data_IF_402709563442
#
_entry.id   IF_402709563442
#
_cell.length_a   1.000
_cell.length_b   1.000
_cell.length_c   1.000
_cell.angle_alpha   90.00
_cell.angle_beta   90.00
_cell.angle_gamma   90.00
#
_symmetry.space_group_name_H-M   'P 1'
#
loop_
_entity.id
_entity.type
_entity.pdbx_description
1 polymer ?
#
# COMPACT_ATOMS: atom_id res chain seq x y z
N UNK A 1 -9.81 13.19 -8.95
CA UNK A 1 -8.98 13.08 -7.20
C UNK A 1 -10.10 13.16 -6.72
N UNK A 2 -9.85 11.84 -5.21
CA UNK A 2 -10.56 12.57 -3.88
C UNK A 2 -9.87 11.42 -3.42
N UNK A 3 -10.04 11.82 -1.99
CA UNK A 3 -9.50 11.64 -0.56
C UNK A 3 -10.02 10.70 0.22
N UNK A 4 -9.66 9.92 0.78
CA UNK A 4 -10.47 9.10 2.14
C UNK A 4 -9.77 8.87 3.06
N UNK A 5 -10.05 9.37 4.41
CA UNK A 5 -9.45 9.11 5.40
C UNK A 5 -11.11 8.89 6.53
N UNK A 6 -10.30 8.71 8.11
CA UNK A 6 -11.45 7.96 9.01
C UNK A 6 -12.27 9.06 9.35
N UNK A 7 -11.49 10.51 8.80
CA UNK A 7 -12.80 11.27 9.49
C UNK A 7 -13.92 12.14 8.18
N UNK A 8 -12.71 12.42 6.88
CA UNK A 8 -13.41 13.16 5.89
C UNK A 8 -13.24 11.65 4.92
N UNK A 9 -13.97 12.59 3.93
CA UNK A 9 -14.18 11.99 2.79
C UNK A 9 -14.50 12.93 1.59
N UNK A 10 -14.02 13.01 0.24
CA UNK A 10 -13.79 13.91 -0.42
C UNK A 10 -13.91 13.04 -1.83
N UNK A 11 -14.61 13.44 -2.92
CA UNK A 11 -15.13 12.72 -4.05
C UNK A 11 -14.88 11.10 -3.87
N UNK A 12 -15.07 10.50 -2.90
CA UNK A 12 -14.75 8.50 -2.82
C UNK A 12 -14.90 8.22 -4.22
N UNK A 13 -15.79 7.92 -4.96
CA UNK A 13 -15.80 8.00 -6.62
C UNK A 13 -14.87 8.14 -7.30
N UNK A 14 -14.00 9.04 -7.20
CA UNK A 14 -12.89 9.13 -8.09
C UNK A 14 -11.82 8.39 -8.44
N UNK A 15 -11.42 8.51 -9.89
CA UNK A 15 -10.68 7.39 -10.30
C UNK A 15 -9.01 7.43 -9.88
N UNK A 16 -9.16 8.27 -9.11
CA UNK A 16 -7.75 8.45 -8.31
C UNK A 16 -7.92 8.54 -6.74
N UNK A 17 -8.04 8.08 -5.59
CA UNK A 17 -7.63 8.63 -4.41
C UNK A 17 -6.63 8.63 -3.54
N UNK A 18 -6.27 8.93 -2.67
CA UNK A 18 -6.01 9.09 -1.57
C UNK A 18 -6.19 8.81 -0.45
N UNK A 19 -5.85 8.19 -0.09
CA UNK A 19 -5.85 7.78 1.48
C UNK A 19 -4.66 7.25 2.50
N UNK A 20 -4.98 7.21 3.35
CA UNK A 20 -4.09 6.65 4.72
C UNK A 20 -3.84 4.89 4.38
N UNK A 21 -2.45 4.43 4.70
CA UNK A 21 -2.06 2.89 4.67
C UNK A 21 -3.01 2.25 4.80
N UNK A 22 -2.90 2.70 6.13
CA UNK A 22 -4.74 2.33 7.20
C UNK A 22 -6.25 1.92 6.38
N UNK A 23 -6.18 2.87 6.19
CA UNK A 23 -7.43 2.74 5.01
C UNK A 23 -7.71 1.58 3.91
N UNK A 24 -6.45 1.73 3.57
CA UNK A 24 -6.07 0.23 2.17
C UNK A 24 -6.01 -0.57 2.93
N UNK A 25 -4.97 -0.73 3.60
CA UNK A 25 -5.27 -2.14 4.46
C UNK A 25 -6.55 -3.03 4.83
N UNK A 26 -7.38 -2.13 5.39
CA UNK A 26 -8.84 -2.62 5.93
C UNK A 26 -9.59 -3.13 5.18
N UNK A 27 -9.46 -2.24 3.72
CA UNK A 27 -10.35 -2.20 2.38
C UNK A 27 -10.08 -3.60 1.85
N UNK A 28 -8.49 -3.69 1.99
CA UNK A 28 -8.22 -4.80 1.40
C UNK A 28 -8.06 -6.45 2.34
N UNK A 29 -7.93 -6.10 3.65
CA UNK A 29 -8.38 -7.29 5.12
C UNK A 29 -10.06 -7.73 4.19
N UNK A 30 -10.88 -6.93 3.83
CA UNK A 30 -12.49 -6.78 3.73
C UNK A 30 -12.40 -7.75 2.19
N UNK A 31 -12.10 -7.34 1.18
CA UNK A 31 -12.44 -7.64 -0.08
C UNK A 31 -11.02 -8.35 -0.79
N UNK A 32 -9.94 -8.08 -0.37
CA UNK A 32 -9.03 -9.17 -0.99
C UNK A 32 -8.66 -8.79 -2.00
N UNK A 33 -8.39 -10.26 -3.20
CA UNK A 33 -8.11 -9.88 -4.65
C UNK A 33 -9.67 -9.50 -5.41
N UNK A 34 -10.54 -9.24 -4.84
CA UNK A 34 -11.19 -8.25 -5.41
C UNK A 34 -11.56 -6.79 -5.54
N UNK A 35 -10.51 -6.49 -4.68
CA UNK A 35 -10.49 -4.78 -4.60
C UNK A 35 -10.19 -4.48 -5.71
N UNK A 36 -11.02 -3.62 -6.82
CA UNK A 36 -10.50 -2.92 -8.18
C UNK A 36 -9.33 -2.18 -8.15
N UNK A 37 -8.50 -2.35 -7.75
CA UNK A 37 -7.15 -1.43 -7.15
C UNK A 37 -6.28 -2.06 -8.45
N UNK A 38 -6.22 -1.50 -9.84
CA UNK A 38 -5.07 -1.69 -10.81
C UNK A 38 -3.08 -1.25 -10.37
N UNK A 39 -3.40 -0.44 -9.84
CA UNK A 39 -2.16 0.53 -9.15
C UNK A 39 -1.92 1.14 -8.07
N UNK A 40 -1.49 0.49 -6.88
CA UNK A 40 -0.79 1.22 -5.46
C UNK A 40 -0.13 2.02 -5.63
N UNK A 41 0.18 3.37 -5.12
CA UNK A 41 1.37 4.43 -4.90
C UNK A 41 1.40 4.45 -3.47
N UNK A 42 2.57 3.40 -3.08
CA UNK A 42 2.41 3.62 -1.59
C UNK A 42 3.98 4.32 -1.07
N UNK A 43 3.89 5.43 -0.25
CA UNK A 43 4.86 6.34 0.16
C UNK A 43 5.07 6.20 1.54
N UNK A 44 6.66 6.27 1.74
CA UNK A 44 7.03 6.33 3.19
C UNK A 44 7.28 4.68 3.18
N UNK A 45 7.90 4.06 2.62
CA UNK A 45 7.33 2.37 2.70
C UNK A 45 8.74 1.86 3.50
N UNK A 46 9.68 2.62 4.02
CA UNK A 46 10.61 2.39 4.91
C UNK A 46 10.16 1.95 6.68
N UNK A 47 8.24 2.06 6.36
CA UNK A 47 7.56 1.92 7.49
C UNK A 47 7.00 0.62 7.56
N UNK A 48 7.27 -0.05 6.82
CA UNK A 48 7.04 -1.50 6.21
C UNK A 48 7.42 -2.97 7.55
N UNK A 49 9.04 -2.29 8.06
CA UNK A 49 9.32 -2.96 9.18
C UNK A 49 8.84 -2.70 10.67
N UNK A 50 8.12 -1.47 10.62
CA UNK A 50 7.55 -0.66 12.09
C UNK A 50 6.71 -1.76 12.25
N UNK A 51 6.97 -2.53 13.95
CA UNK A 51 6.21 -3.51 14.35
C UNK A 51 5.00 -2.68 14.81
N UNK A 52 4.25 -1.61 14.89
CA UNK A 52 3.03 -1.20 15.27
C UNK A 52 2.24 -0.94 13.90
N UNK A 53 3.13 -0.61 13.31
CA UNK A 53 2.11 -0.21 11.67
C UNK A 53 2.60 -0.46 10.17
N UNK A 54 3.72 -1.41 10.69
CA UNK A 54 4.35 -2.03 9.59
C UNK A 54 2.99 -2.93 8.24
N UNK A 55 2.57 -3.53 9.20
CA UNK A 55 1.20 -4.11 8.91
C UNK A 55 0.59 -3.90 7.90
N UNK A 56 -0.16 -2.52 7.80
CA UNK A 56 -0.84 -1.49 7.13
C UNK A 56 -0.14 -1.20 5.57
N UNK A 57 1.41 -1.77 5.48
CA UNK A 57 2.33 -1.34 4.08
C UNK A 57 2.09 -3.40 3.53
N UNK A 58 2.33 -4.10 4.69
CA UNK A 58 2.31 -5.55 4.31
C UNK A 58 1.09 -6.11 3.83
N UNK A 59 -0.23 -6.00 4.38
CA UNK A 59 -1.51 -6.20 3.95
C UNK A 59 -1.92 -6.73 2.25
N UNK A 60 -1.48 -5.06 2.23
CA UNK A 60 -1.91 -4.93 0.27
C UNK A 60 -1.02 -5.84 -0.54
N UNK A 61 0.46 -5.95 -0.31
CA UNK A 61 1.65 -6.40 -0.67
C UNK A 61 0.96 -8.12 -0.91
N UNK A 62 0.17 -8.48 -0.10
CA UNK A 62 0.10 -10.00 -0.20
C UNK A 62 -1.41 -10.63 -0.41
N UNK A 63 -2.51 -9.47 -0.42
CA UNK A 63 -3.65 -9.29 -0.43
C UNK A 63 -4.02 -8.78 -2.00
N UNK A 64 -3.38 -8.53 -2.69
CA UNK A 64 -3.48 -7.52 -4.10
C UNK A 64 -2.66 -8.38 -4.85
N UNK A 65 -2.61 -9.51 -5.38
CA UNK A 65 -2.20 -9.98 -6.52
C UNK A 65 -1.90 -9.58 -7.56
N UNK A 66 -2.56 -8.64 -8.28
CA UNK A 66 -2.84 -8.35 -9.59
C UNK A 66 -3.07 -7.10 -9.76
N UNK A 67 -2.23 -6.50 -8.26
CA UNK A 67 -2.25 -4.75 -8.27
C UNK A 67 -0.83 -4.35 -8.64
N UNK A 68 -0.28 -3.08 -9.62
CA UNK A 68 1.33 -3.08 -9.68
C UNK A 68 0.77 -2.19 -8.42
N UNK A 69 2.48 -2.73 -7.98
CA UNK A 69 2.93 -1.12 -6.87
C UNK A 69 4.24 -0.19 -7.17
N UNK A 70 3.89 1.08 -6.93
CA UNK A 70 5.03 1.83 -7.10
C UNK A 70 5.11 2.59 -5.65
N UNK A 71 6.08 1.69 -4.90
CA UNK A 71 6.72 1.51 -3.70
C UNK A 71 7.65 3.33 -3.60
N UNK A 72 7.26 3.96 -2.47
CA UNK A 72 8.81 5.02 -2.62
C UNK A 72 8.97 5.22 -0.57
N UNK A 73 10.01 5.25 -0.47
CA UNK A 73 10.60 5.28 0.50
C UNK A 73 11.81 6.78 0.31
N UNK A 74 12.15 6.60 1.86
CA UNK A 74 12.91 7.54 1.94
C UNK A 74 14.85 6.39 1.80
N UNK A 75 16.14 6.70 1.60
CA UNK A 75 16.98 6.02 1.79
C UNK A 75 16.61 4.71 2.18
N UNK A 76 16.62 4.05 1.62
CA UNK A 76 17.05 2.36 2.34
C UNK A 76 18.52 2.26 2.35
N UNK A 77 19.07 1.67 3.27
CA UNK A 77 20.54 1.59 3.09
C UNK A 77 20.58 0.26 2.27
N UNK A 78 21.76 -0.15 2.26
CA UNK A 78 21.71 -1.53 0.73
C UNK A 78 20.70 -2.51 0.85
N UNK A 79 20.15 -2.21 -0.74
CA UNK A 79 19.16 -2.96 -0.84
C UNK A 79 19.58 -3.78 -1.98
N UNK A 80 20.64 -4.47 -1.75
CA UNK A 80 21.22 -6.05 -2.70
C UNK A 80 20.65 -6.89 -2.02
N UNK A 81 20.47 -7.50 -0.80
CA UNK A 81 19.76 -8.37 -0.04
C UNK A 81 18.28 -8.63 -0.71
N UNK A 82 17.32 -7.51 -1.11
CA UNK A 82 16.37 -7.35 -1.54
C UNK A 82 15.90 -8.41 -2.61
N UNK A 83 17.29 -7.56 -3.95
CA UNK A 83 16.82 -7.79 -5.26
C UNK A 83 17.53 -9.37 -5.51
N UNK A 84 18.57 -9.74 -4.65
CA UNK A 84 18.83 -10.88 -4.66
C UNK A 84 17.77 -11.76 -4.29
N UNK A 85 16.84 -11.62 -3.11
CA UNK A 85 16.11 -12.74 -2.85
C UNK A 85 14.97 -12.52 -3.77
N UNK A 86 14.17 -11.70 -4.19
CA UNK A 86 13.26 -11.33 -5.59
C UNK A 86 14.11 -12.13 -6.75
N UNK A 87 14.86 -12.12 -6.93
CA UNK A 87 14.92 -12.93 -8.13
C UNK A 87 15.61 -14.58 -8.05
N UNK A 88 15.19 -15.32 -6.98
CA UNK A 88 15.22 -16.64 -6.61
C UNK A 88 13.47 -16.94 -6.73
#
# INVERSE_FOLDING_TARGET
>A
VGMVTGDATVNADAPIICATAEILAHQVLRDGKRCPFGLVVADEFHFYSDPQRGWAWQVPLLELPHTQFLLMSATLGPTNRFTEDLTR
#
